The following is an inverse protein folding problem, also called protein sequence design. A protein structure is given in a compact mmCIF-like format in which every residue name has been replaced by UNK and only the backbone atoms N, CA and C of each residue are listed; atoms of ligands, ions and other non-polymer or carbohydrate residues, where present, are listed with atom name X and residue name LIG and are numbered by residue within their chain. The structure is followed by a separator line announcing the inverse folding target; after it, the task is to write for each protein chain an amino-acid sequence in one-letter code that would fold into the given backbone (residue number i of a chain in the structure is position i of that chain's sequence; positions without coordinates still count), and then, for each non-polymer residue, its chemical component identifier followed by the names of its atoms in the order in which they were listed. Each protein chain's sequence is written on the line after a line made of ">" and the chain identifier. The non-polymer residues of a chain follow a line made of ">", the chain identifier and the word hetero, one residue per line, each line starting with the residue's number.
data_IF_531199654116
#
_entry.id   IF_531199654116
#
_cell.length_a   1.000
_cell.length_b   1.000
_cell.length_c   1.000
_cell.angle_alpha   90.00
_cell.angle_beta   90.00
_cell.angle_gamma   90.00
#
_symmetry.space_group_name_H-M   'P 1'
#
loop_
_entity.id
_entity.type
_entity.pdbx_description
1 polymer ?
#
# COMPACT_ATOMS: atom_id res chain seq x y z
N UNK A 1 15.47 -7.77 5.93
CA UNK A 1 17.05 -7.46 7.20
C UNK A 1 18.04 -7.51 6.78
N UNK A 2 18.94 -6.66 7.30
CA UNK A 2 19.90 -6.47 6.33
C UNK A 2 21.43 -7.53 6.12
N UNK A 3 21.61 -7.45 4.88
CA UNK A 3 22.79 -9.05 4.78
C UNK A 3 23.76 -9.14 5.88
N UNK A 4 24.28 -8.18 6.56
CA UNK A 4 25.27 -8.09 7.25
C UNK A 4 26.39 -8.52 7.48
N UNK A 5 27.19 -9.00 6.40
CA UNK A 5 27.83 -9.80 5.58
C UNK A 5 29.52 -9.72 6.63
N UNK A 6 29.44 -9.01 6.62
CA UNK A 6 30.93 -8.85 6.98
C UNK A 6 30.95 -7.68 8.77
N UNK A 7 31.63 -7.52 9.83
CA UNK A 7 32.24 -6.94 11.07
C UNK A 7 33.12 -6.85 11.30
N UNK A 8 33.50 -5.41 11.75
CA UNK A 8 34.78 -5.15 12.59
C UNK A 8 35.02 -5.07 13.65
N UNK A 9 36.27 -6.18 14.06
CA UNK A 9 36.32 -6.64 15.35
C UNK A 9 37.78 -6.20 15.57
N UNK A 10 38.24 -6.16 17.02
CA UNK A 10 40.00 -5.84 17.07
C UNK A 10 40.44 -7.09 17.86
N UNK A 11 41.64 -6.69 16.82
CA UNK A 11 43.13 -7.56 17.09
C UNK A 11 43.61 -7.64 17.96
N UNK A 12 43.87 -9.15 18.68
CA UNK A 12 44.88 -9.25 19.45
C UNK A 12 46.69 -8.55 19.31
N UNK A 13 46.76 -7.73 19.74
CA UNK A 13 47.36 -6.47 19.34
C UNK A 13 47.67 -5.56 18.91
N UNK A 14 46.59 -4.74 18.81
CA UNK A 14 45.77 -3.26 18.41
C UNK A 14 45.58 -3.32 17.20
N UNK A 15 44.45 -2.08 16.58
CA UNK A 15 44.52 -2.60 15.39
C UNK A 15 42.40 -2.62 15.46
N UNK A 16 42.40 -3.00 14.13
CA UNK A 16 40.69 -3.47 13.63
C UNK A 16 41.35 -4.90 12.51
N UNK A 17 40.23 -5.72 12.24
CA UNK A 17 40.13 -6.29 11.11
C UNK A 17 38.50 -6.82 10.55
N UNK A 18 38.39 -6.34 9.23
CA UNK A 18 37.15 -7.19 8.76
C UNK A 18 37.28 -8.70 9.15
N UNK A 19 35.60 -9.40 9.34
CA UNK A 19 35.62 -10.53 9.57
C UNK A 19 34.41 -11.01 8.53
N UNK A 20 33.79 -12.44 8.25
CA UNK A 20 32.84 -12.79 8.40
C UNK A 20 32.20 -12.58 9.12
N UNK A 21 30.22 -11.68 9.24
CA UNK A 21 29.86 -12.73 10.58
C UNK A 21 29.38 -14.00 10.08
N UNK A 22 28.98 -14.79 11.11
CA UNK A 22 28.72 -16.27 11.48
C UNK A 22 27.07 -15.67 10.52
N UNK A 23 26.77 -17.07 10.70
CA UNK A 23 24.86 -17.47 9.56
C UNK A 23 24.25 -16.94 10.77
N UNK A 24 24.27 -17.12 11.89
CA UNK A 24 23.65 -17.09 12.81
C UNK A 24 23.24 -15.29 13.19
N UNK A 25 24.45 -14.06 12.74
CA UNK A 25 24.49 -13.21 13.20
C UNK A 25 23.66 -12.75 12.16
N UNK A 26 24.05 -13.07 10.90
CA UNK A 26 23.14 -12.92 10.01
C UNK A 26 21.49 -13.19 9.75
N UNK A 27 20.87 -13.67 10.64
CA UNK A 27 19.79 -14.18 10.56
C UNK A 27 18.60 -13.68 12.01
N UNK A 28 19.85 -12.78 13.03
CA UNK A 28 19.45 -11.76 14.16
C UNK A 28 19.42 -10.29 13.32
N UNK A 29 18.54 -9.80 14.49
CA UNK A 29 18.64 -8.16 14.24
C UNK A 29 19.83 -7.94 15.00
N UNK A 30 20.49 -6.64 14.77
CA UNK A 30 21.59 -6.35 15.58
C UNK A 30 21.05 -5.29 16.60
N UNK A 31 19.93 -4.77 16.75
CA UNK A 31 19.42 -4.21 17.97
C UNK A 31 18.18 -4.64 18.78
N UNK A 32 18.03 -4.73 19.59
CA UNK A 32 16.14 -5.31 20.00
C UNK A 32 15.30 -3.67 20.27
N UNK A 33 14.08 -3.93 20.12
CA UNK A 33 12.93 -3.27 20.14
C UNK A 33 12.97 -2.14 20.87
N UNK A 34 13.75 -2.20 22.20
CA UNK A 34 14.23 -1.86 23.21
C UNK A 34 15.12 -0.67 22.44
N UNK A 35 16.45 -1.22 22.07
CA UNK A 35 17.66 -0.19 21.32
C UNK A 35 17.03 0.56 20.70
N UNK A 36 16.09 0.13 19.52
CA UNK A 36 16.05 1.22 18.89
C UNK A 36 14.71 2.59 19.15
N UNK A 37 14.15 1.82 19.80
CA UNK A 37 13.21 2.87 20.74
C UNK A 37 13.91 4.23 21.75
N UNK A 38 14.95 3.55 22.52
CA UNK A 38 15.84 4.27 22.84
C UNK A 38 17.01 5.48 21.94
N UNK A 39 17.46 4.67 20.89
CA UNK A 39 17.86 5.41 19.85
C UNK A 39 17.28 6.37 19.22
N UNK A 40 15.90 6.07 18.68
CA UNK A 40 14.63 6.99 18.62
C UNK A 40 14.72 8.36 19.58
N UNK A 41 14.62 8.32 20.35
CA UNK A 41 14.47 8.86 21.71
C UNK A 41 15.55 10.11 21.99
N UNK A 42 17.01 9.03 21.56
CA UNK A 42 18.16 10.10 21.36
C UNK A 42 18.02 11.11 20.57
N UNK A 43 17.96 10.53 19.36
CA UNK A 43 17.88 11.13 18.10
C UNK A 43 16.75 12.58 17.95
N UNK A 44 15.73 12.32 18.59
CA UNK A 44 14.46 13.50 18.47
C UNK A 44 14.92 14.58 19.68
N UNK A 45 15.58 14.05 20.52
CA UNK A 45 16.58 14.68 21.43
C UNK A 45 17.47 16.01 21.36
N UNK A 46 18.39 15.04 20.40
CA UNK A 46 19.49 15.74 19.29
C UNK A 46 18.69 16.86 18.64
N UNK A 47 17.89 16.51 17.62
CA UNK A 47 17.39 16.95 16.41
C UNK A 47 16.82 18.09 17.55
N UNK A 48 16.02 17.88 18.20
CA UNK A 48 15.31 19.13 19.07
C UNK A 48 16.32 20.28 19.47
N UNK A 49 17.27 19.53 20.02
CA UNK A 49 18.49 20.77 20.54
C UNK A 49 19.09 21.31 19.20
N UNK A 50 19.22 21.32 18.45
CA UNK A 50 20.17 21.73 17.37
C UNK A 50 19.16 21.97 16.39
N UNK A 51 17.80 21.90 16.25
CA UNK A 51 16.32 22.73 15.37
C UNK A 51 16.87 22.46 14.10
N UNK A 52 17.62 20.98 13.56
CA UNK A 52 17.22 20.80 11.84
C UNK A 52 17.78 19.29 12.41
N UNK A 53 17.10 18.53 10.94
CA UNK A 53 17.97 16.99 10.64
C UNK A 53 19.18 17.00 11.08
N UNK A 54 19.39 16.05 11.56
CA UNK A 54 20.77 15.63 12.28
C UNK A 54 21.25 14.25 11.29
N UNK A 55 22.04 14.02 11.15
CA UNK A 55 22.99 12.91 10.58
C UNK A 55 23.75 12.14 12.61
N UNK A 56 23.72 11.31 12.75
CA UNK A 56 24.27 10.54 13.84
C UNK A 56 24.70 9.32 13.97
N UNK A 57 25.65 8.94 14.36
CA UNK A 57 26.55 8.20 14.52
C UNK A 57 26.62 7.59 16.41
N UNK A 58 25.78 6.29 16.59
CA UNK A 58 26.26 5.47 17.59
C UNK A 58 26.91 4.14 17.94
N UNK A 59 27.05 3.56 19.23
CA UNK A 59 27.63 1.97 19.49
C UNK A 59 26.75 1.80 20.58
N UNK A 60 26.66 0.50 20.55
CA UNK A 60 26.27 -0.96 21.97
C UNK A 60 27.60 -1.11 21.84
N UNK A 61 27.97 0.12 23.49
CA UNK A 61 28.93 -0.77 24.29
C UNK A 61 28.82 -2.50 24.87
N UNK A 62 30.15 -3.22 24.55
CA UNK A 62 30.08 -4.64 24.33
C UNK A 62 30.53 -5.08 25.92
N UNK A 63 30.78 -4.09 26.80
CA UNK A 63 31.30 -4.36 28.00
C UNK A 63 30.18 -4.23 29.00
N UNK A 64 29.03 -2.73 28.74
CA UNK A 64 28.15 -2.39 29.93
C UNK A 64 26.98 -2.71 29.28
N UNK A 65 27.28 -2.75 28.22
CA UNK A 65 25.98 -2.92 27.07
C UNK A 65 24.90 -1.50 26.65
N UNK A 66 25.30 -0.69 27.16
CA UNK A 66 24.55 0.81 27.36
C UNK A 66 24.96 1.30 25.74
N UNK A 67 24.03 2.02 25.37
CA UNK A 67 24.13 2.88 24.31
C UNK A 67 24.56 4.22 24.14
N UNK A 68 25.60 4.65 23.10
CA UNK A 68 26.22 5.70 23.59
C UNK A 68 26.03 6.79 21.91
N UNK A 69 25.98 7.54 21.74
CA UNK A 69 26.18 8.63 20.43
C UNK A 69 27.48 9.17 20.73
N UNK A 70 28.18 8.45 19.29
CA UNK A 70 29.06 8.79 18.85
C UNK A 70 29.96 10.03 18.16
N UNK A 71 29.19 10.48 17.39
CA UNK A 71 29.16 11.69 16.34
C UNK A 71 27.74 12.19 16.09
N UNK A 72 27.03 13.27 16.23
CA UNK A 72 26.03 14.31 15.50
C UNK A 72 26.27 15.18 14.81
N UNK A 73 25.98 15.26 13.79
CA UNK A 73 26.05 16.77 12.94
C UNK A 73 25.26 16.84 11.93
N UNK A 74 24.88 17.73 11.55
CA UNK A 74 23.43 18.20 10.69
C UNK A 74 23.69 17.28 8.91
N UNK A 75 22.48 16.47 8.79
CA UNK A 75 22.23 16.08 7.94
C UNK A 75 22.06 17.23 6.59
N UNK A 76 23.12 16.86 5.48
CA UNK A 76 23.76 17.10 4.43
C UNK A 76 23.42 17.19 3.35
N UNK A 77 22.82 15.79 2.82
CA UNK A 77 22.86 15.16 1.68
C UNK A 77 21.23 15.85 0.95
N UNK A 78 20.43 15.59 1.60
CA UNK A 78 19.03 16.30 1.10
C UNK A 78 18.37 17.62 1.31
N UNK A 79 19.53 18.48 2.37
CA UNK A 79 19.51 20.33 2.12
C UNK A 79 19.95 20.54 0.84
N UNK A 80 20.06 20.20 -0.34
CA UNK A 80 20.35 20.73 -1.58
C UNK A 80 19.74 21.05 -2.58
N UNK A 81 18.30 19.99 -2.70
CA UNK A 81 17.26 20.06 -3.64
C UNK A 81 16.78 21.54 -2.99
N UNK A 82 16.35 22.47 -4.19
CA UNK A 82 16.32 23.55 -4.92
C UNK A 82 14.97 23.55 -5.61
N UNK A 83 13.91 23.85 -5.90
CA UNK A 83 13.07 23.51 -6.58
C UNK A 83 12.04 24.90 -7.59
N UNK A 84 12.16 24.76 -8.50
CA UNK A 84 10.76 25.88 -9.15
C UNK A 84 11.05 26.34 -10.74
N UNK A 85 10.84 25.72 -11.61
CA UNK A 85 10.54 26.28 -13.29
C UNK A 85 9.43 25.00 -13.56
N UNK A 86 8.31 26.15 -14.02
CA UNK A 86 7.37 25.50 -14.94
C UNK A 86 7.76 25.36 -16.44
N UNK A 87 7.95 24.20 -17.45
CA UNK A 87 7.85 24.79 -18.52
C UNK A 87 6.87 24.10 -19.55
N UNK A 88 6.06 25.03 -19.81
CA UNK A 88 4.86 24.88 -20.94
C UNK A 88 5.67 24.06 -22.42
N UNK A 89 4.96 22.95 -22.96
CA UNK A 89 5.56 22.62 -23.96
C UNK A 89 4.53 22.43 -25.35
N UNK A 90 4.96 23.46 -26.16
CA UNK A 90 4.12 23.67 -27.55
C UNK A 90 4.74 22.56 -28.65
N UNK A 91 3.89 21.94 -29.44
CA UNK A 91 4.60 21.33 -30.73
C UNK A 91 4.47 22.44 -31.54
N UNK A 92 5.31 22.83 -32.40
CA UNK A 92 5.79 24.27 -33.33
C UNK A 92 5.34 23.40 -34.28
N UNK A 93 5.58 22.07 -34.57
CA UNK A 93 5.37 21.83 -36.00
C UNK A 93 4.97 20.20 -35.77
N UNK A 94 3.94 19.41 -36.82
CA UNK A 94 3.75 18.02 -36.92
C UNK A 94 4.65 18.12 -37.94
N UNK A 95 5.38 17.00 -38.11
CA UNK A 95 6.12 16.83 -39.66
C UNK A 95 6.95 15.59 -39.87
N UNK A 96 7.31 14.85 -38.49
CA UNK A 96 8.05 13.25 -38.41
C UNK A 96 7.17 12.30 -38.81
N UNK A 97 7.74 11.23 -39.30
CA UNK A 97 7.25 10.15 -39.81
C UNK A 97 6.74 9.78 -37.99
N UNK A 98 5.55 9.06 -37.49
CA UNK A 98 5.44 8.54 -36.55
C UNK A 98 5.94 7.16 -36.45
N UNK A 99 7.04 6.54 -35.71
CA UNK A 99 7.19 5.13 -35.55
C UNK A 99 7.03 4.70 -34.31
N UNK A 100 6.27 5.17 -33.83
CA UNK A 100 6.04 3.88 -32.44
C UNK A 100 4.88 5.19 -31.60
N UNK A 101 3.45 4.48 -30.72
CA UNK A 101 2.96 5.31 -30.16
C UNK A 101 2.55 4.54 -28.92
N UNK A 102 2.39 5.36 -27.84
CA UNK A 102 2.14 4.81 -26.53
C UNK A 102 1.49 5.57 -25.61
N UNK A 103 0.97 5.25 -24.55
CA UNK A 103 0.35 6.01 -23.43
C UNK A 103 1.05 7.33 -22.94
N UNK A 104 0.42 8.47 -23.25
CA UNK A 104 0.97 9.60 -22.15
C UNK A 104 1.12 9.48 -20.80
N UNK A 105 2.11 9.61 -20.27
CA UNK A 105 2.39 9.34 -19.10
C UNK A 105 2.18 11.13 -18.38
N UNK A 106 2.86 11.95 -18.93
CA UNK A 106 2.62 13.90 -18.73
C UNK A 106 2.62 14.57 -20.47
N UNK A 107 2.30 15.87 -20.36
CA UNK A 107 2.12 16.88 -21.21
C UNK A 107 4.09 17.53 -21.58
N UNK A 108 4.64 16.66 -21.25
CA UNK A 108 6.59 17.09 -21.93
C UNK A 108 7.03 16.76 -22.88
N UNK A 109 7.30 17.48 -24.08
CA UNK A 109 7.83 16.85 -24.65
C UNK A 109 9.12 16.91 -24.85
N UNK A 110 9.89 15.55 -24.78
CA UNK A 110 11.56 15.30 -24.64
C UNK A 110 11.46 15.02 -26.01
N UNK A 111 12.76 15.79 -26.52
CA UNK A 111 13.81 15.75 -27.29
C UNK A 111 15.30 14.99 -27.29
N UNK A 112 15.92 13.90 -27.39
CA UNK A 112 17.19 13.52 -27.28
C UNK A 112 17.83 12.24 -28.07
N UNK A 113 18.41 12.09 -27.77
CA UNK A 113 19.52 10.50 -27.92
C UNK A 113 18.78 9.62 -27.35
N UNK A 114 17.96 8.69 -28.10
CA UNK A 114 17.59 7.10 -27.75
C UNK A 114 18.37 6.45 -27.09
N UNK A 115 18.14 6.46 -25.63
CA UNK A 115 19.45 5.15 -24.92
C UNK A 115 18.14 4.35 -24.30
N UNK A 116 18.99 2.84 -24.97
CA UNK A 116 18.00 1.66 -24.67
C UNK A 116 18.74 1.22 -23.16
N UNK A 117 18.01 1.17 -21.65
CA UNK A 117 18.80 0.86 -20.80
C UNK A 117 17.86 -1.09 -20.53
N UNK A 118 18.75 -2.25 -20.62
CA UNK A 118 18.34 -3.38 -20.00
C UNK A 118 18.19 -3.65 -18.88
N UNK A 119 19.37 -2.79 -17.97
CA UNK A 119 18.96 -3.34 -16.26
C UNK A 119 19.57 -1.96 -15.81
N UNK A 120 19.51 -1.63 -14.21
CA UNK A 120 19.86 -0.60 -13.69
C UNK A 120 20.99 -0.34 -13.30
N UNK A 121 21.67 -1.28 -13.46
CA UNK A 121 23.18 -1.06 -13.40
C UNK A 121 23.86 -0.18 -14.57
N UNK A 122 23.56 0.21 -15.91
CA UNK A 122 23.62 1.01 -16.87
C UNK A 122 23.21 2.31 -16.83
N UNK A 123 22.50 3.11 -15.54
CA UNK A 123 22.05 3.64 -15.40
C UNK A 123 23.78 4.90 -15.47
N UNK A 124 24.53 4.33 -14.61
CA UNK A 124 25.46 5.80 -14.98
C UNK A 124 26.05 6.36 -16.35
N UNK A 125 25.35 5.20 -17.73
CA UNK A 125 25.32 5.14 -18.71
C UNK A 125 24.74 6.35 -19.73
N UNK A 126 23.48 6.81 -18.91
CA UNK A 126 22.12 7.84 -18.78
C UNK A 126 23.03 9.00 -18.64
N UNK A 127 22.68 10.09 -20.07
CA UNK A 127 23.26 11.34 -19.68
C UNK A 127 22.09 12.09 -19.54
N UNK A 128 22.70 13.51 -18.95
CA UNK A 128 21.15 14.28 -19.02
C UNK A 128 21.00 15.31 -20.56
N UNK A 129 19.64 14.88 -21.05
CA UNK A 129 19.21 15.13 -22.70
C UNK A 129 18.51 13.94 -22.96
N UNK A 130 19.38 12.92 -22.58
CA UNK A 130 18.57 11.27 -24.06
C UNK A 130 17.86 11.15 -23.15
N UNK A 131 16.71 9.83 -24.11
CA UNK A 131 15.56 9.77 -24.27
C UNK A 131 15.58 8.61 -23.19
N UNK A 132 15.27 8.00 -22.12
CA UNK A 132 15.18 6.64 -21.99
C UNK A 132 14.50 5.91 -22.89
N UNK A 133 14.42 4.37 -23.34
CA UNK A 133 13.67 3.38 -23.16
C UNK A 133 14.08 2.26 -22.29
N UNK A 134 13.57 1.36 -21.73
CA UNK A 134 13.40 0.28 -21.33
C UNK A 134 12.32 -0.19 -21.07
N UNK A 135 12.38 -1.60 -20.64
CA UNK A 135 10.93 -2.95 -21.27
C UNK A 135 9.95 -2.28 -19.70
N UNK A 136 10.47 -1.49 -18.74
CA UNK A 136 9.37 -1.22 -17.62
C UNK A 136 10.49 -0.71 -16.98
N UNK A 137 9.63 0.60 -16.47
CA UNK A 137 10.02 1.56 -15.08
C UNK A 137 9.56 1.30 -14.02
N UNK A 138 10.23 0.67 -13.34
CA UNK A 138 9.83 0.33 -11.60
C UNK A 138 10.15 1.81 -11.08
N UNK A 139 9.49 1.55 -9.56
CA UNK A 139 9.62 3.08 -8.53
C UNK A 139 11.69 3.36 -8.05
N UNK A 140 11.78 2.74 -8.75
CA UNK A 140 13.84 3.09 -8.72
C UNK A 140 13.90 4.37 -9.81
N UNK A 141 13.05 4.50 -10.77
CA UNK A 141 13.47 5.84 -11.78
C UNK A 141 12.45 7.11 -10.80
N UNK A 142 11.36 6.75 -9.68
CA UNK A 142 11.21 8.00 -8.76
C UNK A 142 11.91 9.55 -9.05
N UNK A 143 13.25 9.36 -8.50
CA UNK A 143 13.76 10.61 -8.12
C UNK A 143 13.96 11.77 -9.01
N UNK A 144 13.53 11.23 -10.29
CA UNK A 144 13.40 12.61 -11.62
C UNK A 144 12.03 13.04 -11.61
N UNK A 145 11.27 12.73 -10.81
CA UNK A 145 9.65 13.31 -10.62
C UNK A 145 9.81 14.07 -9.30
N UNK A 146 9.85 14.17 -9.00
CA UNK A 146 9.59 15.53 -7.77
C UNK A 146 10.18 16.96 -8.34
N UNK A 147 8.74 17.96 -8.28
CA UNK A 147 8.65 18.41 -8.21
C UNK A 147 8.11 19.38 -7.41
N UNK A 148 8.15 20.91 -7.07
CA UNK A 148 7.60 21.66 -6.38
C UNK A 148 6.06 22.11 -6.68
N UNK A 149 5.19 22.01 -6.06
CA UNK A 149 4.09 22.00 -6.17
C UNK A 149 3.34 23.74 -5.49
N UNK A 150 3.45 24.07 -6.52
CA UNK A 150 3.10 26.00 -6.08
C UNK A 150 1.57 25.79 -4.96
N UNK A 151 1.02 27.11 -4.83
CA UNK A 151 -0.37 26.97 -4.06
C UNK A 151 -1.22 26.19 -4.78
N UNK A 152 -2.05 24.79 -4.40
CA UNK A 152 -2.85 24.43 -5.06
C UNK A 152 -4.56 25.41 -4.83
N UNK A 153 -5.19 25.49 -5.96
CA UNK A 153 -6.79 25.70 -5.28
C UNK A 153 -7.35 24.86 -4.48
N UNK A 154 -8.29 25.30 -3.49
CA UNK A 154 -9.09 24.69 -2.61
C UNK A 154 -9.91 24.12 -3.61
N UNK A 155 -10.28 22.77 -3.67
CA UNK A 155 -10.97 21.98 -4.28
C UNK A 155 -12.16 21.20 -3.26
N UNK A 156 -13.31 21.39 -3.46
CA UNK A 156 -14.41 21.08 -2.93
C UNK A 156 -14.75 19.75 -2.36
N UNK A 157 -13.47 18.92 -2.86
CA UNK A 157 -13.70 17.42 -2.83
C UNK A 157 -12.66 16.60 -2.38
N UNK A 158 -12.16 16.24 -1.53
CA UNK A 158 -11.65 15.32 -0.82
C UNK A 158 -10.74 14.39 -1.70
N UNK A 159 -9.49 14.53 -2.17
CA UNK A 159 -8.35 13.75 -3.38
C UNK A 159 -7.53 13.10 -2.09
N UNK A 160 -8.07 11.65 -2.35
CA UNK A 160 -7.28 11.01 -1.27
C UNK A 160 -6.34 9.81 -1.92
N UNK A 161 -5.33 9.50 -1.58
CA UNK A 161 -4.31 8.34 -2.31
C UNK A 161 -4.93 6.96 -2.34
N UNK A 162 -4.85 6.31 -3.10
CA UNK A 162 -4.59 4.72 -3.01
C UNK A 162 -3.06 4.07 -3.15
N UNK A 163 -2.50 3.60 -2.18
CA UNK A 163 -1.46 3.18 -1.65
C UNK A 163 -1.69 1.68 -1.49
N UNK A 164 -0.67 1.02 -2.43
CA UNK A 164 -0.07 -0.59 -1.81
C UNK A 164 1.12 -0.66 -1.13
N UNK A 165 2.38 0.03 -1.45
CA UNK A 165 3.60 -0.32 -1.38
C UNK A 165 3.91 0.79 0.04
N UNK A 166 4.49 0.12 1.59
CA UNK A 166 5.13 0.99 2.06
C UNK A 166 6.18 1.27 2.11
N UNK A 167 7.13 1.19 1.34
CA UNK A 167 8.49 1.30 1.00
C UNK A 167 8.09 2.60 0.01
N UNK A 168 7.31 2.82 -0.38
CA UNK A 168 7.06 4.70 -1.42
C UNK A 168 6.21 5.17 -0.35
N UNK A 169 5.68 4.57 0.67
CA UNK A 169 4.94 5.20 1.51
C UNK A 169 4.85 7.05 2.41
N UNK A 170 6.27 7.35 2.32
CA UNK A 170 6.35 8.34 3.33
C UNK A 170 7.05 9.62 1.81
N UNK A 171 7.41 8.88 0.89
CA UNK A 171 7.20 9.47 -0.40
C UNK A 171 5.95 10.55 -1.00
N UNK A 172 4.99 9.25 -1.29
CA UNK A 172 3.71 9.94 -1.29
C UNK A 172 3.15 10.58 -0.37
N UNK A 173 3.57 10.50 0.92
CA UNK A 173 2.56 10.91 2.08
C UNK A 173 2.83 12.68 1.93
N UNK A 174 4.18 12.74 1.08
CA UNK A 174 4.25 14.67 1.28
C UNK A 174 3.78 14.94 -0.05
N UNK A 175 2.87 14.16 -0.60
CA UNK A 175 2.22 15.21 -1.84
C UNK A 175 1.12 15.47 -1.01
N UNK A 176 0.05 16.82 -1.59
CA UNK A 176 -1.23 17.23 -0.93
C UNK A 176 -2.16 15.84 -1.44
N UNK A 177 -2.71 15.76 -0.57
CA UNK A 177 -3.26 14.73 -0.21
C UNK A 177 -4.06 15.00 1.34
N UNK A 178 -5.59 14.07 1.36
CA UNK A 178 -6.57 14.15 2.43
C UNK A 178 -6.73 12.50 3.04
N UNK A 179 -5.37 12.03 2.83
CA UNK A 179 -5.22 10.87 3.53
C UNK A 179 -5.17 9.66 2.54
N UNK A 180 -5.40 8.29 3.04
CA UNK A 180 -5.16 7.19 1.93
C UNK A 180 -6.56 6.34 1.97
N UNK A 181 -7.71 6.78 0.78
CA UNK A 181 -9.01 6.06 0.92
C UNK A 181 -8.53 4.68 0.47
N UNK A 182 -7.77 4.03 -0.05
CA UNK A 182 -7.28 3.08 -0.12
C UNK A 182 -5.67 2.74 0.25
N UNK A 183 -5.90 1.74 0.95
CA UNK A 183 -4.98 1.16 1.47
C UNK A 183 -4.68 -0.16 1.40
N UNK A 184 -3.92 -1.20 0.52
CA UNK A 184 -3.69 -2.50 0.13
C UNK A 184 -3.03 -2.93 0.93
N UNK A 185 -3.26 -4.31 1.25
CA UNK A 185 -2.69 -5.14 2.06
C UNK A 185 -2.11 -6.12 1.04
N UNK A 186 -2.10 -6.94 -0.24
CA UNK A 186 -1.84 -7.90 -0.87
C UNK A 186 -0.23 -7.25 -1.08
N UNK A 187 0.10 -6.15 -1.28
CA UNK A 187 1.44 -6.00 -1.56
C UNK A 187 2.68 -6.66 -0.44
N UNK A 188 2.37 -6.45 0.50
CA UNK A 188 2.53 -6.38 2.07
C UNK A 188 2.58 -7.92 2.20
N UNK A 189 1.21 -8.95 1.85
CA UNK A 189 1.64 -10.02 1.72
C UNK A 189 1.93 -10.28 1.01
N UNK A 190 2.24 -10.44 -0.34
CA UNK A 190 3.25 -10.77 -1.70
C UNK A 190 4.43 -10.86 -1.45
N UNK A 191 4.69 -9.67 -0.70
CA UNK A 191 6.31 -9.14 -1.28
C UNK A 191 7.06 -9.04 0.09
N UNK A 192 6.57 -8.43 1.25
CA UNK A 192 7.25 -8.68 2.57
C UNK A 192 7.08 -10.16 3.41
N UNK A 193 5.88 -10.87 2.72
CA UNK A 193 5.49 -12.17 3.63
C UNK A 193 5.92 -13.25 2.41
N UNK A 194 5.22 -13.17 1.78
CA UNK A 194 5.44 -14.18 0.59
C UNK A 194 5.06 -15.69 0.64
N UNK A 195 4.38 -16.02 1.47
CA UNK A 195 4.02 -17.28 2.13
C UNK A 195 2.40 -17.15 2.47
N UNK A 196 1.84 -18.38 2.30
CA UNK A 196 0.34 -18.85 2.91
C UNK A 196 -0.08 -18.64 4.12
N UNK A 197 -0.95 -17.44 4.18
CA UNK A 197 -1.22 -18.08 5.94
C UNK A 197 -1.79 -19.40 6.65
N UNK A 198 -2.54 -20.16 5.68
CA UNK A 198 -2.42 -21.63 6.24
C UNK A 198 -0.83 -22.55 6.19
N UNK A 199 -0.23 -22.22 5.74
CA UNK A 199 1.34 -22.84 5.56
C UNK A 199 1.82 -21.91 6.83
N UNK A 200 1.43 -21.29 7.19
CA UNK A 200 2.25 -20.51 8.69
C UNK A 200 1.47 -21.25 9.79
N UNK A 201 0.23 -21.23 9.52
CA UNK A 201 -0.75 -21.84 10.93
C UNK A 201 -0.21 -23.40 10.65
N UNK A 202 -0.13 -24.02 9.84
CA UNK A 202 0.36 -25.65 9.83
C UNK A 202 1.39 -25.96 9.32
N UNK A 203 2.63 -25.09 10.36
CA UNK A 203 4.39 -25.01 9.86
C UNK A 203 4.75 -26.51 10.02
N UNK A 204 4.44 -27.10 11.07
CA UNK A 204 5.25 -27.86 11.44
C UNK A 204 4.69 -29.65 10.32
N UNK A 205 3.67 -29.50 9.79
CA UNK A 205 3.34 -30.49 8.58
C UNK A 205 3.15 -30.25 7.17
N UNK A 206 4.38 -29.32 7.22
CA UNK A 206 5.03 -29.18 5.99
C UNK A 206 6.11 -29.54 5.38
N UNK A 207 6.12 -30.02 4.05
CA UNK A 207 7.01 -30.21 3.82
C UNK A 207 9.03 -30.27 3.88
N UNK A 208 9.90 -30.66 4.08
CA UNK A 208 10.48 -30.23 4.03
C UNK A 208 11.66 -29.20 3.62
N UNK A 209 10.87 -29.10 1.86
CA UNK A 209 11.66 -27.79 0.87
C UNK A 209 10.94 -26.97 1.39
N UNK A 210 9.55 -26.66 1.58
CA UNK A 210 8.31 -25.86 1.68
C UNK A 210 8.81 -24.72 3.34
N UNK A 211 8.79 -26.08 4.34
CA UNK A 211 9.79 -25.57 5.44
C UNK A 211 10.90 -24.22 5.65
N UNK A 212 12.04 -25.07 4.62
CA UNK A 212 12.89 -24.11 4.51
C UNK A 212 12.77 -23.07 3.90
N UNK A 213 11.75 -22.72 2.53
CA UNK A 213 11.69 -21.44 2.50
C UNK A 213 10.44 -20.68 3.11
N UNK A 214 10.21 -21.34 3.92
CA UNK A 214 9.45 -20.44 4.71
C UNK A 214 10.28 -19.76 5.85
N UNK A 215 11.46 -20.93 6.36
CA UNK A 215 12.09 -20.09 7.13
C UNK A 215 13.27 -19.61 7.30
N UNK A 216 13.42 -19.24 5.60
CA UNK A 216 14.42 -17.80 5.16
C UNK A 216 13.81 -16.51 5.01
N UNK A 217 12.25 -16.81 4.76
CA UNK A 217 11.11 -15.56 5.17
C UNK A 217 10.77 -14.95 6.14
N UNK A 218 11.00 -16.22 7.14
CA UNK A 218 10.65 -15.50 8.63
C UNK A 218 11.41 -14.97 9.73
N UNK A 219 13.14 -15.11 8.86
CA UNK A 219 14.12 -14.62 9.45
C UNK A 219 13.67 -13.58 10.51
N UNK A 220 14.16 -13.97 12.05
CA UNK A 220 14.42 -12.82 12.84
C UNK A 220 12.88 -12.66 13.54
N UNK A 221 12.11 -13.27 13.42
CA UNK A 221 10.70 -13.24 14.02
C UNK A 221 10.96 -14.54 14.75
N UNK A 222 10.01 -14.64 15.91
CA UNK A 222 9.76 -15.69 17.13
C UNK A 222 8.88 -17.34 16.37
N UNK A 223 8.26 -17.05 15.73
CA UNK A 223 6.99 -17.94 15.02
C UNK A 223 6.63 -17.48 13.86
N UNK A 224 6.03 -18.64 13.05
CA UNK A 224 5.38 -17.89 11.83
C UNK A 224 4.35 -17.49 11.66
N UNK A 225 3.36 -17.80 13.09
CA UNK A 225 1.87 -16.74 13.08
C UNK A 225 2.70 -15.27 13.56
N UNK A 226 3.81 -15.19 14.73
CA UNK A 226 4.21 -13.64 14.55
C UNK A 226 4.33 -13.06 13.63
N UNK A 227 5.61 -13.56 12.70
CA UNK A 227 5.90 -13.07 11.39
C UNK A 227 4.85 -12.43 10.32
N UNK A 228 3.35 -13.29 10.49
CA UNK A 228 2.59 -13.02 9.50
C UNK A 228 1.96 -11.56 9.91
N UNK A 229 1.51 -11.57 11.59
CA UNK A 229 0.97 -10.88 12.20
C UNK A 229 1.65 -8.78 12.11
N UNK A 230 3.19 -9.66 12.50
CA UNK A 230 4.10 -8.71 12.62
C UNK A 230 4.46 -7.40 11.49
N UNK A 231 4.64 -8.46 10.52
CA UNK A 231 4.64 -7.93 9.04
C UNK A 231 3.75 -7.44 8.23
N UNK A 232 2.09 -7.66 8.50
CA UNK A 232 1.02 -7.10 8.44
C UNK A 232 1.02 -5.40 9.05
N UNK A 233 1.20 -5.85 10.78
CA UNK A 233 1.42 -4.34 11.56
C UNK A 233 2.26 -3.36 11.11
N UNK A 234 3.38 -3.80 10.71
CA UNK A 234 4.83 -2.80 10.24
C UNK A 234 4.34 -2.53 8.83
N UNK A 235 3.06 -2.99 7.85
CA UNK A 235 3.12 -2.52 6.82
C UNK A 235 2.06 -0.85 6.90
N UNK A 236 1.11 -1.84 7.11
CA UNK A 236 0.01 -1.08 7.64
C UNK A 236 0.40 0.42 9.17
N UNK A 237 1.01 0.49 10.04
CA UNK A 237 1.42 1.38 10.49
C UNK A 237 2.48 1.97 9.67
N UNK A 238 3.13 1.57 8.94
CA UNK A 238 4.10 2.25 7.83
C UNK A 238 3.31 3.57 7.00
N UNK A 239 2.01 2.63 6.20
CA UNK A 239 1.14 3.40 5.23
C UNK A 239 0.26 4.49 6.47
N UNK A 240 0.35 4.10 7.26
CA UNK A 240 -1.34 5.35 8.38
C UNK A 240 0.04 6.04 8.71
N UNK A 241 1.21 6.00 9.15
CA UNK A 241 2.39 7.12 9.64
C UNK A 241 2.68 8.55 8.59
N UNK A 242 2.75 7.73 7.48
CA UNK A 242 3.27 8.57 6.12
C UNK A 242 2.22 9.78 6.03
N UNK A 243 1.21 9.74 6.42
CA UNK A 243 -0.19 10.90 6.37
C UNK A 243 -0.78 11.24 7.99
N UNK A 244 -0.22 10.30 8.75
CA UNK A 244 -1.05 10.82 10.03
C UNK A 244 -0.55 12.25 10.46
N UNK A 245 -1.74 13.03 10.93
CA UNK A 245 -3.05 12.29 11.19
C UNK A 245 -4.31 12.02 10.31
N UNK A 246 -3.85 12.36 9.16
CA UNK A 246 -5.43 11.97 8.12
C UNK A 246 -5.56 10.80 8.22
N UNK A 247 -6.18 10.43 7.93
CA UNK A 247 -7.37 9.15 7.85
C UNK A 247 -6.57 7.95 7.15
N UNK A 248 -7.00 6.81 7.08
CA UNK A 248 -6.04 5.59 6.28
C UNK A 248 -7.17 4.89 6.29
N UNK A 249 -8.08 4.12 4.71
CA UNK A 249 -9.14 3.06 4.71
C UNK A 249 -8.19 1.75 4.52
N UNK A 250 -7.74 0.95 5.40
CA UNK A 250 -6.76 -0.06 5.09
C UNK A 250 -8.53 -1.78 4.67
N UNK A 251 -7.90 -1.70 3.36
CA UNK A 251 -9.11 -2.89 2.82
C UNK A 251 -7.99 -3.82 3.46
N UNK A 252 -9.02 -5.09 3.85
CA UNK A 252 -8.06 -6.15 4.41
C UNK A 252 -8.37 -7.07 3.09
N UNK A 253 -7.58 -8.39 3.19
CA UNK A 253 -6.71 -9.62 2.22
C UNK A 253 -7.74 -9.34 1.03
N UNK A 254 -7.71 -9.26 -0.31
CA UNK A 254 -8.80 -9.52 -1.28
C UNK A 254 -8.42 -10.47 -2.38
N UNK A 255 -7.49 -11.10 -1.81
CA UNK A 255 -6.74 -12.14 -2.95
C UNK A 255 -7.51 -12.82 -3.68
N UNK A 256 -7.91 -13.01 -4.61
CA UNK A 256 -7.90 -14.31 -5.13
C UNK A 256 -7.65 -15.83 -4.98
N UNK A 257 -8.20 -16.81 -5.13
CA UNK A 257 -7.74 -18.12 -4.63
C UNK A 257 -6.49 -18.50 -5.40
N UNK A 258 -6.29 -17.99 -6.42
CA UNK A 258 -5.35 -18.04 -7.79
C UNK A 258 -4.22 -17.38 -7.14
N UNK A 259 -4.11 -16.00 -6.83
CA UNK A 259 -2.91 -15.22 -6.11
C UNK A 259 -2.77 -16.08 -4.66
N UNK A 260 -3.47 -16.03 -4.20
CA UNK A 260 -3.17 -17.31 -2.82
C UNK A 260 -2.54 -18.52 -2.99
N UNK A 261 -2.49 -18.90 -4.05
CA UNK A 261 -2.39 -20.47 -4.65
C UNK A 261 -0.75 -19.97 -5.00
N UNK A 262 -0.39 -18.79 -5.38
CA UNK A 262 1.11 -19.05 -5.97
C UNK A 262 1.86 -18.22 -4.71
N UNK A 263 1.57 -18.35 -3.37
CA UNK A 263 2.24 -18.17 -2.07
C UNK A 263 2.99 -19.34 -2.24
N UNK A 264 4.04 -19.06 -1.12
CA UNK A 264 4.65 -20.18 -0.78
C UNK A 264 3.77 -21.00 0.10
N UNK A 265 3.70 -22.45 -0.15
CA UNK A 265 3.16 -23.21 0.67
C UNK A 265 1.40 -23.79 0.24
N UNK A 266 0.70 -22.25 -0.95
CA UNK A 266 -0.56 -22.08 -1.44
C UNK A 266 -1.32 -23.30 -2.01
N UNK A 267 -0.55 -24.15 -2.91
CA UNK A 267 -1.36 -25.10 -3.48
C UNK A 267 -1.93 -26.13 -2.72
N UNK A 268 -1.44 -26.73 -1.29
CA UNK A 268 -2.30 -27.11 -1.27
C UNK A 268 -3.60 -27.19 -0.63
N UNK A 269 -3.79 -25.31 -0.79
CA UNK A 269 -5.35 -24.80 0.26
C UNK A 269 -6.03 -24.44 -0.71
N UNK A 270 -5.49 -24.12 -2.17
CA UNK A 270 -5.81 -23.11 -3.13
C UNK A 270 -6.67 -23.89 -4.28
N UNK A 271 -8.19 -24.47 -3.81
CA UNK A 271 -8.61 -25.04 -5.60
C UNK A 271 -8.55 -23.84 -6.58
N UNK A 272 -7.97 -25.13 -7.85
CA UNK A 272 -8.54 -24.43 -8.86
C UNK A 272 -10.11 -23.70 -9.34
N UNK A 273 -9.97 -22.87 -9.27
CA UNK A 273 -11.88 -21.85 -9.81
C UNK A 273 -11.55 -21.41 -11.45
N UNK A 274 -12.79 -21.86 -12.03
CA UNK A 274 -12.47 -21.67 -13.19
C UNK A 274 -12.95 -20.08 -13.52
N UNK A 275 -13.19 -19.32 -12.39
CA UNK A 275 -13.90 -17.61 -12.59
C UNK A 275 -13.04 -17.38 -11.06
N UNK A 276 -11.75 -17.19 -10.97
CA UNK A 276 -11.10 -16.50 -9.47
C UNK A 276 -12.19 -15.17 -9.36
N UNK A 277 -12.45 -14.04 -10.39
CA UNK A 277 -12.92 -13.07 -9.83
C UNK A 277 -13.73 -12.72 -9.50
N UNK A 278 -14.82 -14.02 -9.12
CA UNK A 278 -15.97 -14.24 -8.65
C UNK A 278 -16.24 -15.14 -7.61
N UNK A 279 -14.92 -16.01 -7.34
CA UNK A 279 -14.40 -16.98 -6.52
C UNK A 279 -14.56 -16.68 -5.02
N UNK A 280 -13.63 -17.94 -4.23
CA UNK A 280 -13.27 -17.53 -3.08
C UNK A 280 -12.62 -16.64 -2.35
N UNK A 281 -13.00 -14.97 -2.35
CA UNK A 281 -12.55 -14.04 -2.23
C UNK A 281 -13.02 -13.26 -1.22
N UNK A 282 -12.36 -12.18 -0.25
CA UNK A 282 -13.21 -11.07 0.51
C UNK A 282 -14.21 -11.39 1.36
N UNK A 283 -15.02 -10.67 1.91
CA UNK A 283 -15.71 -11.25 3.19
C UNK A 283 -16.23 -12.64 3.09
N UNK A 284 -16.46 -13.06 2.01
CA UNK A 284 -16.51 -14.89 2.01
C UNK A 284 -15.61 -15.56 2.40
N UNK A 285 -14.87 -15.26 2.11
CA UNK A 285 -13.40 -16.18 2.67
C UNK A 285 -12.95 -15.89 4.22
N UNK A 286 -13.67 -14.50 4.40
CA UNK A 286 -13.41 -14.80 6.08
C UNK A 286 -14.15 -14.83 7.33
N UNK A 287 -15.31 -15.17 7.24
CA UNK A 287 -16.22 -15.64 7.60
C UNK A 287 -15.88 -17.43 7.52
N UNK A 288 -15.26 -18.21 6.60
CA UNK A 288 -15.60 -19.58 6.12
C UNK A 288 -14.55 -19.81 7.64
N UNK A 289 -15.31 -21.24 7.91
CA UNK A 289 -14.23 -22.08 9.08
C UNK A 289 -13.17 -22.33 8.32
N UNK A 290 -12.69 -22.66 7.20
CA UNK A 290 -11.74 -23.20 6.38
C UNK A 290 -10.55 -21.64 7.00
N UNK A 291 -10.52 -20.57 6.68
CA UNK A 291 -10.01 -19.05 6.89
C UNK A 291 -9.76 -18.78 7.86
N UNK A 292 -11.13 -18.27 8.62
CA UNK A 292 -11.48 -17.48 9.88
C UNK A 292 -9.96 -17.40 10.97
N UNK A 293 -9.47 -18.47 11.02
CA UNK A 293 -7.80 -18.46 11.76
C UNK A 293 -7.11 -17.58 10.70
N UNK A 294 -6.83 -17.88 9.77
CA UNK A 294 -5.67 -16.60 9.14
C UNK A 294 -6.59 -15.38 9.16
N UNK A 295 -7.51 -14.97 8.45
CA UNK A 295 -8.21 -13.76 9.27
C UNK A 295 -8.17 -12.80 10.23
N UNK A 296 -8.19 -13.50 11.46
CA UNK A 296 -7.64 -13.23 13.11
C UNK A 296 -6.37 -12.89 12.81
N UNK A 297 -5.56 -13.28 11.93
CA UNK A 297 -4.09 -12.72 12.13
C UNK A 297 -4.32 -11.51 11.58
N UNK A 298 -5.06 -10.66 10.72
CA UNK A 298 -5.12 -9.73 10.22
C UNK A 298 -5.76 -8.51 10.69
N UNK A 299 -6.90 -9.52 11.89
CA UNK A 299 -7.04 -8.43 12.76
C UNK A 299 -6.52 -8.19 14.07
N UNK A 300 -5.32 -9.31 14.21
CA UNK A 300 -4.73 -8.87 15.17
C UNK A 300 -3.80 -7.86 15.11
N UNK A 301 -3.23 -8.17 13.72
CA UNK A 301 -2.07 -7.10 13.16
C UNK A 301 -2.80 -5.21 13.43
N UNK A 302 -4.51 -5.23 13.16
CA UNK A 302 -4.99 -4.05 12.99
C UNK A 302 -4.83 -3.70 14.84
N UNK A 303 -5.30 -4.51 15.63
CA UNK A 303 -5.24 -3.96 16.99
C UNK A 303 -3.96 -3.91 17.03
N UNK A 304 -2.80 -4.57 16.91
CA UNK A 304 -1.76 -3.75 17.59
C UNK A 304 -1.35 -2.62 16.86
N UNK A 305 -1.63 -2.16 15.72
CA UNK A 305 -1.50 -0.82 14.85
C UNK A 305 -2.37 0.02 15.53
N UNK A 306 -3.36 0.07 16.13
CA UNK A 306 -4.40 1.25 16.72
C UNK A 306 -4.34 1.00 18.16
N UNK A 307 -3.98 0.21 18.72
CA UNK A 307 -3.89 0.09 20.15
C UNK A 307 -2.53 0.30 20.71
N UNK A 308 -1.59 -0.18 20.37
CA UNK A 308 -0.30 -0.27 21.07
C UNK A 308 0.40 0.82 20.56
N UNK A 309 0.13 0.86 19.15
CA UNK A 309 1.33 1.81 18.11
C UNK A 309 0.17 3.49 18.03
N UNK A 310 -1.61 3.12 18.46
CA UNK A 310 -1.28 4.29 18.79
C UNK A 310 -2.16 5.34 17.48
N UNK A 311 -2.09 4.10 15.97
CA UNK A 311 -2.45 4.94 15.12
C UNK A 311 -3.75 4.80 14.67
N UNK A 312 -4.67 5.46 15.80
CA UNK A 312 -6.00 5.98 15.38
C UNK A 312 -6.80 6.33 14.19
N UNK A 313 -5.93 6.96 13.52
CA UNK A 313 -6.45 7.25 12.11
C UNK A 313 -6.61 6.11 10.74
N UNK A 314 -6.34 4.50 11.52
CA UNK A 314 -6.88 3.50 10.74
C UNK A 314 -8.20 2.73 10.83
N UNK A 315 -8.80 3.09 9.81
CA UNK A 315 -9.85 2.93 9.66
C UNK A 315 -9.83 1.20 8.81
N UNK A 316 -10.58 0.38 8.79
CA UNK A 316 -10.89 -0.96 7.98
C UNK A 316 -12.12 -0.90 6.95
N UNK A 317 -11.86 -1.84 6.11
CA UNK A 317 -12.68 -1.63 4.74
C UNK A 317 -13.14 -3.41 4.79
N UNK A 318 -14.00 -3.52 4.25
CA UNK A 318 -14.39 -5.25 4.05
C UNK A 318 -14.68 -5.17 2.58
N UNK A 319 -14.10 -5.85 1.92
CA UNK A 319 -14.36 -6.31 0.39
C UNK A 319 -15.23 -7.22 0.01
N UNK A 320 -15.72 -7.25 -1.18
CA UNK A 320 -16.80 -8.49 -1.69
C UNK A 320 -17.23 -8.81 -0.86
N UNK A 321 -18.49 -8.19 -0.25
CA UNK A 321 -19.37 -8.28 0.50
C UNK A 321 -21.21 -8.94 -0.41
N UNK A 322 -21.26 -9.96 -0.40
CA UNK A 322 -22.22 -10.08 -1.49
C UNK A 322 -23.65 -10.51 -1.04
N UNK A 323 -23.99 -10.81 0.49
CA UNK A 323 -24.98 -10.29 1.17
C UNK A 323 -25.26 -9.61 2.52
N UNK A 324 -26.52 -9.34 3.11
CA UNK A 324 -26.88 -9.15 4.00
C UNK A 324 -26.44 -9.82 5.27
N UNK A 325 -26.34 -11.77 5.14
CA UNK A 325 -25.86 -12.07 5.63
C UNK A 325 -24.18 -12.45 6.15
N UNK A 326 -23.20 -12.17 4.99
CA UNK A 326 -22.09 -11.70 5.06
C UNK A 326 -21.44 -10.47 5.72
N UNK A 327 -22.43 -9.91 5.47
CA UNK A 327 -22.28 -8.00 6.06
C UNK A 327 -22.34 -8.33 7.41
N UNK A 328 -23.41 -8.97 7.87
CA UNK A 328 -23.72 -9.27 9.48
C UNK A 328 -22.25 -10.09 10.27
N UNK A 329 -22.91 -11.43 9.36
CA UNK A 329 -21.57 -12.12 10.15
C UNK A 329 -19.88 -11.12 10.18
N UNK A 330 -19.80 -10.85 9.15
CA UNK A 330 -17.85 -10.08 8.86
C UNK A 330 -18.23 -9.63 10.38
N UNK A 331 -19.40 -8.51 10.82
CA UNK A 331 -18.98 -8.31 11.97
C UNK A 331 -19.31 -8.64 13.41
N UNK A 332 -19.90 -9.40 13.18
CA UNK A 332 -19.36 -10.86 14.53
C UNK A 332 -18.06 -11.17 14.61
N UNK A 333 -17.32 -11.73 13.20
CA UNK A 333 -16.37 -12.07 13.62
C UNK A 333 -15.24 -10.84 14.28
N UNK A 334 -15.36 -9.37 13.36
CA UNK A 334 -14.90 -8.45 13.80
C UNK A 334 -14.91 -8.34 15.26
N UNK A 335 -15.88 -8.22 16.26
CA UNK A 335 -16.14 -8.29 17.35
C UNK A 335 -15.33 -9.06 17.83
N UNK A 336 -15.55 -10.31 18.03
CA UNK A 336 -15.40 -11.64 18.14
C UNK A 336 -13.17 -11.71 18.44
N UNK A 337 -13.23 -11.07 17.32
CA UNK A 337 -11.27 -11.01 17.52
C UNK A 337 -11.03 -9.66 18.05
N UNK A 338 -12.18 -8.57 18.83
CA UNK A 338 -12.03 -7.29 19.64
C UNK A 338 -11.72 -6.12 18.77
N UNK A 339 -12.04 -6.44 17.50
CA UNK A 339 -12.54 -4.86 16.83
C UNK A 339 -14.44 -4.05 16.34
N UNK A 340 -14.51 -3.59 17.53
CA UNK A 340 -15.90 -3.49 17.38
C UNK A 340 -16.31 -2.19 16.82
N UNK A 341 -17.50 -1.90 15.89
CA UNK A 341 -17.43 -0.62 15.65
C UNK A 341 -18.13 0.14 15.76
N UNK A 342 -17.12 1.64 16.41
CA UNK A 342 -17.50 2.69 17.27
C UNK A 342 -16.39 2.68 18.53
N UNK A 343 -15.92 1.58 18.65
CA UNK A 343 -14.93 1.26 19.53
C UNK A 343 -13.63 1.58 19.83
N UNK A 344 -13.23 2.90 20.73
CA UNK A 344 -11.87 3.67 20.44
C UNK A 344 -11.76 4.58 19.22
N UNK A 345 -13.27 4.71 18.40
CA UNK A 345 -13.32 5.27 17.33
C UNK A 345 -12.85 4.49 16.05
N UNK A 346 -12.98 3.14 16.23
CA UNK A 346 -12.71 2.50 14.92
C UNK A 346 -14.35 2.39 14.41
N UNK A 347 -14.19 2.96 12.87
CA UNK A 347 -14.72 2.76 11.56
C UNK A 347 -14.62 1.34 10.49
N UNK A 348 -15.70 0.87 10.20
CA UNK A 348 -15.82 -0.09 9.49
C UNK A 348 -16.83 0.08 8.18
N UNK A 349 -15.96 0.36 7.18
CA UNK A 349 -16.35 0.57 5.31
C UNK A 349 -16.83 -0.57 4.85
N UNK A 350 -17.22 -0.77 4.06
CA UNK A 350 -18.00 -1.37 2.92
C UNK A 350 -17.38 -0.93 1.85
N UNK A 351 -16.54 -2.09 0.75
CA UNK A 351 -16.39 -1.40 -0.94
C UNK A 351 -17.41 -2.26 -1.26
N UNK A 352 -17.81 -0.88 -1.66
CA UNK A 352 -19.42 -1.35 -2.38
C UNK A 352 -19.04 -1.60 -4.73
N UNK A 353 -19.15 -2.14 -4.37
CA UNK A 353 -18.12 -3.13 -5.91
C UNK A 353 -19.09 -3.87 -6.29
N UNK A 354 -20.34 -4.50 -5.92
CA UNK A 354 -21.18 -5.70 -6.54
C UNK A 354 -22.70 -4.93 -6.93
N UNK A 355 -23.66 -5.25 -7.74
CA UNK A 355 -24.21 -4.92 -8.26
C UNK A 355 -25.74 -4.99 -7.02
N UNK A 356 -25.22 -6.11 -6.31
CA UNK A 356 -26.62 -6.50 -5.07
C UNK A 356 -25.91 -5.47 -3.72
N UNK A 357 -25.04 -4.71 -3.65
CA UNK A 357 -24.72 -3.48 -2.91
C UNK A 357 -25.67 -2.46 -3.57
N UNK A 358 -25.67 -1.86 -4.67
CA UNK A 358 -26.42 -1.16 -5.22
C UNK A 358 -28.07 -0.55 -4.81
N UNK A 359 -28.79 -2.81 -4.96
CA UNK A 359 -30.01 -2.59 -5.08
C UNK A 359 -29.90 -3.00 -3.91
N UNK A 360 -29.30 -3.39 -2.35
CA UNK A 360 -29.43 -3.14 -1.04
C UNK A 360 -28.40 -2.17 -0.25
N UNK A 361 -28.48 -0.90 -0.91
CA UNK A 361 -27.89 0.16 -0.41
C UNK A 361 -27.67 0.60 0.67
N UNK A 362 -29.19 0.52 0.90
CA UNK A 362 -29.37 1.24 2.32
C UNK A 362 -29.42 0.07 3.46
N UNK A 363 -29.74 -1.35 3.39
CA UNK A 363 -29.92 -1.52 4.25
C UNK A 363 -28.07 -2.50 4.30
N UNK A 364 -27.34 -2.16 3.52
CA UNK A 364 -25.73 -2.65 3.42
C UNK A 364 -25.35 -1.39 4.57
N UNK A 365 -25.70 0.05 4.58
CA UNK A 365 -25.54 0.50 5.18
C UNK A 365 -25.70 0.45 6.69
N UNK A 366 -26.25 -0.01 7.03
CA UNK A 366 -27.25 -0.52 8.48
C UNK A 366 -25.51 -1.20 9.05
N UNK A 367 -24.84 -1.83 8.25
CA UNK A 367 -23.72 -2.87 9.57
C UNK A 367 -22.24 -2.05 9.00
N UNK A 368 -22.46 -0.66 8.21
CA UNK A 368 -20.83 0.07 7.63
C UNK A 368 -21.04 1.43 8.31
N UNK A 369 -19.56 2.39 8.36
CA UNK A 369 -19.75 3.71 8.82
C UNK A 369 -19.87 4.06 7.53
N UNK A 370 -19.76 4.50 6.53
CA UNK A 370 -19.72 4.17 4.86
C UNK A 370 -19.56 3.00 4.11
N UNK A 371 -19.31 3.99 2.56
CA UNK A 371 -18.59 2.99 1.78
C UNK A 371 -17.68 3.62 0.95
N UNK A 372 -16.63 2.94 0.24
CA UNK A 372 -15.88 3.37 -0.66
C UNK A 372 -16.61 2.45 -1.92
N UNK A 373 -16.68 3.16 -3.13
CA UNK A 373 -16.69 2.13 -4.30
C UNK A 373 -16.04 1.96 -4.93
N UNK A 374 -15.57 0.36 -5.14
CA UNK A 374 -14.71 -0.37 -6.31
C UNK A 374 -15.25 -0.51 -7.64
N UNK A 375 -15.46 0.61 -8.28
CA UNK A 375 -15.84 1.10 -9.57
C UNK A 375 -15.01 -0.19 -10.41
N UNK A 376 -14.18 -0.60 -10.88
CA UNK A 376 -13.72 -1.39 -11.42
C UNK A 376 -14.46 -3.10 -11.46
N UNK A 377 -14.72 -3.65 -10.41
CA UNK A 377 -16.09 -4.67 -9.98
C UNK A 377 -17.10 -4.54 -10.50
N UNK A 378 -16.96 -3.13 -9.67
CA UNK A 378 -19.03 -2.90 -10.09
C UNK A 378 -18.75 -2.59 -11.45
N UNK A 379 -18.13 -2.17 -12.39
CA UNK A 379 -18.45 -2.17 -14.23
C UNK A 379 -17.99 -3.51 -14.93
N UNK A 380 -16.94 -4.45 -13.94
CA UNK A 380 -17.36 -5.65 -14.14
C UNK A 380 -18.57 -6.54 -14.45
N UNK A 381 -19.07 -6.25 -13.19
CA UNK A 381 -20.32 -7.11 -12.57
C UNK A 381 -21.55 -6.18 -13.18
N UNK A 382 -21.52 -5.23 -13.14
CA UNK A 382 -22.79 -4.77 -14.19
C UNK A 382 -22.78 -5.10 -15.35
N UNK A 383 -21.47 -5.34 -15.81
CA UNK A 383 -21.79 -5.30 -17.83
C UNK A 383 -21.72 -6.37 -18.03
N UNK A 384 -21.12 -7.71 -16.77
CA UNK A 384 -20.65 -9.23 -17.16
C UNK A 384 -19.51 -9.56 -18.03
N UNK A 385 -18.08 -8.40 -17.54
CA UNK A 385 -17.31 -8.27 -18.31
C UNK A 385 -16.13 -8.74 -17.61
N UNK A 386 -14.81 -9.34 -17.75
CA UNK A 386 -13.21 -9.74 -17.29
C UNK A 386 -12.62 -8.83 -18.25
N UNK A 387 -12.27 -7.24 -17.62
CA UNK A 387 -11.53 -6.46 -18.08
C UNK A 387 -10.14 -7.35 -18.63
N UNK A 388 -9.62 -8.19 -17.59
CA UNK A 388 -8.52 -8.62 -18.58
C UNK A 388 -8.59 -9.45 -19.87
N UNK A 389 -9.65 -10.23 -20.35
CA UNK A 389 -9.84 -10.73 -21.37
C UNK A 389 -9.75 -9.64 -22.15
N UNK A 390 -8.88 -9.38 -23.15
CA UNK A 390 -8.48 -8.71 -24.42
C UNK A 390 -9.55 -8.96 -25.19
N UNK A 391 -10.86 -9.76 -25.59
CA UNK A 391 -12.00 -10.33 -26.34
C UNK A 391 -13.23 -9.05 -26.20
N UNK A 392 -13.14 -8.70 -25.00
CA UNK A 392 -14.26 -7.95 -24.13
C UNK A 392 -14.08 -6.64 -23.31
N UNK A 393 -12.94 -6.59 -22.94
CA UNK A 393 -11.92 -5.41 -22.39
C UNK A 393 -12.91 -3.80 -23.21
N UNK A 394 -12.78 -3.80 -24.63
CA UNK A 394 -13.17 -2.69 -25.33
C UNK A 394 -14.40 -2.08 -24.95
N UNK A 395 -15.38 -3.13 -23.59
CA UNK A 395 -16.69 -2.68 -23.53
C UNK A 395 -16.35 -1.77 -21.93
N UNK A 396 -15.47 -2.23 -21.68
CA UNK A 396 -15.24 -1.77 -20.20
C UNK A 396 -15.27 -0.22 -20.27
N UNK A 397 -16.34 0.64 -19.51
CA UNK A 397 -16.35 1.98 -19.04
C UNK A 397 -17.11 2.42 -18.12
N UNK A 398 -16.26 2.71 -17.17
CA UNK A 398 -16.67 3.10 -15.36
C UNK A 398 -18.24 4.29 -15.82
N UNK A 399 -18.36 4.91 -16.99
CA UNK A 399 -19.26 5.83 -17.23
C UNK A 399 -20.72 5.36 -18.10
N UNK A 400 -20.45 4.14 -18.29
CA UNK A 400 -21.85 3.50 -18.65
C UNK A 400 -22.72 3.27 -18.14
N UNK A 401 -23.74 3.63 -18.93
CA UNK A 401 -25.21 4.64 -17.43
C UNK A 401 -25.62 3.47 -16.91
N UNK A 402 -25.91 2.33 -16.79
CA UNK A 402 -25.99 1.29 -16.10
C UNK A 402 -24.98 1.46 -14.89
N UNK A 403 -23.56 1.38 -14.85
CA UNK A 403 -22.34 1.80 -13.65
C UNK A 403 -23.05 3.19 -13.07
N UNK A 404 -22.96 4.54 -13.95
CA UNK A 404 -23.44 5.78 -13.15
C UNK A 404 -24.54 5.48 -12.28
N UNK A 405 -25.95 4.82 -12.88
CA UNK A 405 -26.95 4.89 -12.20
C UNK A 405 -26.68 4.08 -10.81
N UNK A 406 -25.74 2.86 -10.50
CA UNK A 406 -24.98 2.37 -10.00
C UNK A 406 -24.64 3.23 -8.92
N UNK A 407 -23.23 4.18 -9.06
CA UNK A 407 -22.50 5.09 -8.39
C UNK A 407 -23.53 6.15 -8.02
N UNK A 408 -24.51 6.56 -8.58
CA UNK A 408 -25.74 7.75 -8.25
C UNK A 408 -26.48 6.75 -6.98
N UNK A 409 -26.53 5.63 -7.08
CA UNK A 409 -27.83 4.69 -6.09
C UNK A 409 -27.03 5.00 -4.21
N UNK A 410 -25.62 4.55 -4.49
CA UNK A 410 -24.65 4.06 -3.69
C UNK A 410 -24.33 5.44 -3.37
N UNK A 411 -24.34 6.64 -3.47
CA UNK A 411 -23.89 7.66 -2.82
C UNK A 411 -25.45 8.68 -2.21
N UNK A 412 -26.12 8.64 -3.01
CA UNK A 412 -27.66 8.76 -2.68
C UNK A 412 -27.81 8.39 -1.08
N UNK A 413 -27.84 6.64 -0.96
CA UNK A 413 -27.89 6.01 -0.25
C UNK A 413 -27.07 6.36 1.08
N UNK A 414 -26.15 7.00 0.62
CA UNK A 414 -24.72 7.22 1.82
C UNK A 414 -25.40 8.62 2.28
N UNK A 415 -25.58 9.57 1.67
CA UNK A 415 -25.60 10.65 1.86
C UNK A 415 -27.01 11.09 2.73
N UNK A 416 -28.26 10.23 1.69
CA UNK A 416 -29.36 10.11 3.10
C UNK A 416 -29.43 9.72 4.27
N UNK A 417 -28.41 8.84 4.76
CA UNK A 417 -27.87 8.35 6.03
C UNK A 417 -27.01 9.18 7.10
N UNK A 418 -26.45 9.99 5.98
CA UNK A 418 -25.13 10.66 6.75
C UNK A 418 -23.92 9.94 6.93
N UNK A 419 -23.71 8.76 5.83
CA UNK A 419 -22.26 7.95 6.13
C UNK A 419 -21.49 8.73 4.94
N UNK A 420 -20.65 8.13 5.36
CA UNK A 420 -19.11 8.28 4.07
C UNK A 420 -19.11 7.84 3.01
N UNK A 421 -19.31 8.31 1.88
CA UNK A 421 -18.72 7.64 0.30
C UNK A 421 -17.85 8.02 -0.39
N UNK A 422 -16.78 7.52 -0.25
CA UNK A 422 -16.00 7.93 -1.50
C UNK A 422 -15.74 6.82 -2.72
N UNK A 423 -14.90 6.67 -3.89
CA UNK A 423 -14.69 6.06 -4.83
C UNK A 423 -13.00 5.67 -4.77
N UNK A 424 -12.86 4.66 -5.32
CA UNK A 424 -11.81 4.33 -5.26
C UNK A 424 -11.52 3.65 -6.63
N UNK A 425 -10.38 4.17 -7.89
CA UNK A 425 -10.26 3.69 -9.31
C UNK A 425 -9.51 4.82 -9.67
N UNK A 426 -8.90 4.02 -11.19
CA UNK A 426 -8.60 5.44 -12.05
C UNK A 426 -9.79 6.35 -12.80
N UNK A 427 -10.80 5.78 -12.90
CA UNK A 427 -11.93 6.42 -13.38
C UNK A 427 -11.31 7.92 -13.08
N UNK A 428 -11.82 8.30 -12.10
CA UNK A 428 -11.80 9.52 -11.74
C UNK A 428 -10.50 10.58 -12.35
N UNK A 429 -9.81 9.84 -12.41
CA UNK A 429 -8.22 10.59 -13.18
C UNK A 429 -8.27 10.42 -14.65
N UNK A 430 -8.45 8.71 -14.62
CA UNK A 430 -8.24 9.15 -16.53
C UNK A 430 -9.98 9.63 -17.59
N UNK A 431 -10.81 9.82 -16.54
CA UNK A 431 -12.02 10.80 -16.69
C UNK A 431 -12.40 11.85 -16.07
N UNK A 432 -12.16 13.21 -16.68
CA UNK A 432 -12.19 14.03 -15.50
C UNK A 432 -13.30 14.53 -15.64
N UNK A 433 -14.37 14.15 -16.50
CA UNK A 433 -16.25 14.41 -16.81
C UNK A 433 -16.36 13.84 -15.71
N UNK A 434 -16.08 12.38 -15.46
CA UNK A 434 -16.48 11.76 -14.40
C UNK A 434 -16.02 12.00 -13.09
N UNK A 435 -15.03 12.45 -12.57
CA UNK A 435 -14.31 13.12 -11.63
C UNK A 435 -15.57 14.97 -11.11
N UNK A 436 -15.93 15.13 -12.48
CA UNK A 436 -16.72 16.39 -12.09
C UNK A 436 -18.22 15.82 -11.59
N UNK A 437 -18.38 14.59 -12.56
CA UNK A 437 -19.93 14.37 -12.06
C UNK A 437 -20.37 13.65 -10.63
N UNK A 438 -18.94 13.44 -10.59
CA UNK A 438 -19.31 12.62 -8.99
C UNK A 438 -18.98 13.53 -7.70
N UNK A 439 -18.37 15.08 -8.17
CA UNK A 439 -18.07 16.15 -7.20
C UNK A 439 -19.71 16.39 -7.24
N UNK A 440 -20.33 16.71 -8.20
CA UNK A 440 -21.67 17.15 -8.47
C UNK A 440 -22.78 16.25 -7.76
N UNK A 441 -22.51 14.96 -7.39
CA UNK A 441 -23.32 13.94 -6.74
C UNK A 441 -22.72 14.29 -5.35
N UNK A 442 -22.07 15.11 -5.17
CA UNK A 442 -21.63 14.93 -3.56
C UNK A 442 -20.88 13.79 -2.90
N UNK A 443 -20.57 13.12 -3.80
CA UNK A 443 -19.41 12.23 -2.94
C UNK A 443 -18.12 13.04 -1.85
N UNK A 444 -18.08 12.16 -0.77
CA UNK A 444 -17.12 13.13 -0.05
C UNK A 444 -15.65 12.55 -0.43
N UNK A 445 -15.37 11.89 -0.98
CA UNK A 445 -13.50 11.71 -1.53
C UNK A 445 -13.52 11.10 -2.81
N UNK A 446 -12.41 11.21 -3.39
CA UNK A 446 -11.75 10.13 -4.42
C UNK A 446 -10.54 9.97 -4.55
N UNK A 447 -10.18 8.59 -4.35
CA UNK A 447 -8.82 8.00 -4.31
C UNK A 447 -8.16 7.46 -5.31
N UNK A 448 -6.98 8.04 -5.64
CA UNK A 448 -5.86 7.56 -6.93
C UNK A 448 -4.62 7.57 -6.34
N UNK A 449 -4.31 7.05 -7.74
CA UNK A 449 -2.88 6.53 -7.51
C UNK A 449 -1.80 8.05 -7.63
N UNK A 450 -0.83 7.99 -6.75
CA UNK A 450 0.04 9.09 -6.33
C UNK A 450 0.45 10.30 -7.42
N UNK A 451 0.32 9.36 -8.69
CA UNK A 451 1.25 10.34 -9.42
C UNK A 451 -0.27 10.98 -10.20
N UNK A 452 -1.26 10.50 -10.23
CA UNK A 452 -2.73 10.90 -10.93
C UNK A 452 -3.41 12.17 -9.81
N UNK A 453 -2.83 12.17 -8.34
CA UNK A 453 -3.46 13.28 -7.87
C UNK A 453 -3.22 14.65 -7.60
N UNK A 454 -1.99 15.50 -8.48
CA UNK A 454 -1.97 16.35 -9.03
C UNK A 454 -2.46 16.90 -10.18
N UNK A 455 -2.48 15.71 -11.26
CA UNK A 455 -2.95 16.37 -11.84
C UNK A 455 -4.65 16.37 -12.51
N UNK A 456 -5.35 15.60 -11.03
CA UNK A 456 -6.80 15.81 -10.81
C UNK A 456 -7.38 16.82 -9.92
N UNK A 457 -6.19 17.42 -9.31
CA UNK A 457 -6.45 18.49 -8.21
C UNK A 457 -6.94 19.60 -9.10
#
# INVERSE_FOLDING_TARGET
>A
MGSKLVKMVYKAGGGSETIDTSSEERGSWSATDEEVTALSEMAVKIEKHYGRPMDIEWARDGDDGKLYIVQARPETVASQKKVGVIEEYKMLEKGGETVAEGRAVGKRIGSGKVNILTSIDQMSEFNEGEVLVADMTDPDWEPIMKKDLGELPEVGLKIMMNVGNPETAFSFGQLPNEGIGLARLEFVINNAIGVHPKALLNYDTLDAETKALVDDRMRGYGSPKEFYINKIAEGVATLAASVYPKRIIVRLSDFKSNEYKSLIGGEQYEPDEENPMIGFRGCGRYTDPFFEECFAMELEAVKIVRGEMGLKNVEIMIPFVRTLDMAKDVNEVLEKNGLKRGEDGLKVNMMAELPSNVFLAEEFLEYFDGFSIGSNDLTQLTLGLDRDSGLVAQYFDERNPAVMKGLETLIKAAKAKGKYVGICGQGPSDHPDLAKWLMDQGIDSVSLNPDSVIPTW
#
